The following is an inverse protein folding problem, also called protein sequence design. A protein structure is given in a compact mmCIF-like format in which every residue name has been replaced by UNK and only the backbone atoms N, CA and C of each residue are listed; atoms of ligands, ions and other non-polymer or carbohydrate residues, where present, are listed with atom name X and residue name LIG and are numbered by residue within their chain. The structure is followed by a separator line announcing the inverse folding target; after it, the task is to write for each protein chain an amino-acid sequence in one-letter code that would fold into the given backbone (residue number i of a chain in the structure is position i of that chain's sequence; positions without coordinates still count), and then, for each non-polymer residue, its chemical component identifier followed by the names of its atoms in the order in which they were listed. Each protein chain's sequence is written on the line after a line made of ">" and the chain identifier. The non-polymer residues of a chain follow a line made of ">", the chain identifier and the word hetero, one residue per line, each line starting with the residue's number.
data_IF_764109193070
#
_entry.id   IF_764109193070
#
_cell.length_a   1.000
_cell.length_b   1.000
_cell.length_c   1.000
_cell.angle_alpha   90.00
_cell.angle_beta   90.00
_cell.angle_gamma   90.00
#
_symmetry.space_group_name_H-M   'P 1'
#
loop_
_entity.id
_entity.type
_entity.pdbx_description
1 polymer ?
#
# COMPACT_ATOMS: atom_id res chain seq x y z
N UNK A 1 -36.75 4.07 -16.90
CA UNK A 1 -36.47 4.33 -18.59
C UNK A 1 -35.75 5.76 -19.36
N UNK A 2 -34.60 5.97 -18.42
CA UNK A 2 -33.52 6.70 -18.65
C UNK A 2 -32.46 6.02 -18.85
N UNK A 3 -32.27 4.71 -19.31
CA UNK A 3 -31.29 3.92 -20.16
C UNK A 3 -31.17 3.18 -21.41
N UNK A 4 -32.25 3.44 -21.95
CA UNK A 4 -32.35 2.61 -23.25
C UNK A 4 -31.85 3.42 -24.06
N UNK A 5 -31.17 4.23 -24.45
CA UNK A 5 -30.74 5.46 -25.65
C UNK A 5 -28.99 5.80 -24.77
N UNK A 6 -28.41 5.25 -23.78
CA UNK A 6 -26.99 5.27 -23.58
C UNK A 6 -26.26 4.10 -24.04
N UNK A 7 -25.09 4.33 -24.98
CA UNK A 7 -24.27 3.08 -25.63
C UNK A 7 -23.84 2.22 -24.36
N UNK A 8 -24.25 1.34 -24.91
CA UNK A 8 -23.59 -0.31 -24.16
C UNK A 8 -22.37 -0.33 -22.93
N UNK A 9 -21.28 0.81 -23.44
CA UNK A 9 -20.09 1.26 -22.99
C UNK A 9 -20.08 2.28 -21.64
N UNK A 10 -21.40 2.70 -21.73
CA UNK A 10 -21.62 4.08 -20.38
C UNK A 10 -22.46 3.26 -19.39
N UNK A 11 -23.25 2.62 -20.13
CA UNK A 11 -23.59 1.41 -18.73
C UNK A 11 -23.13 0.31 -18.11
N UNK A 12 -22.07 0.51 -18.28
CA UNK A 12 -20.86 -0.94 -18.18
C UNK A 12 -20.27 0.28 -16.76
N UNK A 13 -19.67 1.36 -17.75
CA UNK A 13 -18.89 2.37 -16.83
C UNK A 13 -19.20 3.28 -15.49
N UNK A 14 -20.87 3.34 -16.06
CA UNK A 14 -21.81 3.14 -14.71
C UNK A 14 -22.31 2.97 -13.64
N UNK A 15 -22.40 1.60 -13.90
CA UNK A 15 -22.05 0.67 -12.69
C UNK A 15 -21.26 0.47 -12.40
N UNK A 16 -19.86 0.35 -12.60
CA UNK A 16 -18.69 -0.10 -12.21
C UNK A 16 -18.46 0.99 -11.65
N UNK A 17 -18.33 2.68 -12.01
CA UNK A 17 -17.92 3.90 -11.14
C UNK A 17 -19.04 3.70 -9.83
N UNK A 18 -20.00 3.15 -9.78
CA UNK A 18 -21.26 2.85 -8.65
C UNK A 18 -20.80 2.54 -7.52
N UNK A 19 -20.17 0.64 -8.21
CA UNK A 19 -19.70 -0.09 -7.35
C UNK A 19 -18.34 0.84 -6.61
N UNK A 20 -17.33 0.72 -7.49
CA UNK A 20 -16.09 1.42 -7.10
C UNK A 20 -16.24 2.88 -6.09
N UNK A 21 -17.46 3.46 -6.49
CA UNK A 21 -18.07 4.86 -5.40
C UNK A 21 -17.93 3.89 -4.07
N UNK A 22 -19.22 3.10 -3.56
CA UNK A 22 -19.25 2.01 -2.54
C UNK A 22 -18.09 1.66 -2.07
N UNK A 23 -16.94 0.81 -2.57
CA UNK A 23 -15.90 0.55 -2.14
C UNK A 23 -15.04 1.58 -1.65
N UNK A 24 -14.84 2.74 -2.17
CA UNK A 24 -14.17 4.17 -2.01
C UNK A 24 -14.73 4.53 -0.76
N UNK A 25 -16.01 4.72 -0.65
CA UNK A 25 -16.92 5.20 0.65
C UNK A 25 -16.89 4.40 2.27
N UNK A 26 -16.70 2.95 1.62
CA UNK A 26 -16.69 2.09 2.69
C UNK A 26 -14.80 1.77 3.49
N UNK A 27 -14.14 1.74 2.31
CA UNK A 27 -12.52 1.86 3.32
C UNK A 27 -12.28 3.31 3.71
N UNK A 28 -12.68 4.40 2.95
CA UNK A 28 -12.45 5.57 3.27
C UNK A 28 -12.95 6.12 5.18
N UNK A 29 -14.31 5.21 5.37
CA UNK A 29 -14.85 5.24 6.71
C UNK A 29 -13.93 4.71 7.96
N UNK A 30 -13.29 2.93 7.18
CA UNK A 30 -12.55 2.52 7.80
C UNK A 30 -11.41 2.74 7.85
N UNK A 31 -10.51 3.55 7.19
CA UNK A 31 -9.38 4.23 7.02
C UNK A 31 -9.53 5.34 8.18
N UNK A 32 -10.64 5.98 8.22
CA UNK A 32 -11.16 6.89 9.18
C UNK A 32 -10.69 6.64 10.29
N UNK A 33 -11.57 5.31 10.58
CA UNK A 33 -11.26 5.22 12.33
C UNK A 33 -10.18 4.32 12.46
N UNK A 34 -9.65 3.60 11.44
CA UNK A 34 -7.65 3.08 12.11
C UNK A 34 -7.34 3.98 12.15
N UNK A 35 -7.22 5.49 11.37
CA UNK A 35 -6.43 5.92 11.51
C UNK A 35 -6.56 7.60 12.53
N UNK A 36 -7.83 7.34 12.99
CA UNK A 36 -8.07 8.01 14.27
C UNK A 36 -7.49 7.16 15.53
N UNK A 37 -7.80 5.98 15.83
CA UNK A 37 -7.20 5.11 16.70
C UNK A 37 -5.47 5.09 16.95
N UNK A 38 -4.90 5.38 15.35
CA UNK A 38 -3.74 5.28 14.98
C UNK A 38 -3.03 6.32 15.49
N UNK A 39 -3.54 7.41 15.84
CA UNK A 39 -3.52 8.66 15.91
C UNK A 39 -3.11 8.99 17.57
N UNK A 40 -4.23 8.07 17.99
CA UNK A 40 -3.67 8.62 19.81
C UNK A 40 -3.13 7.22 19.83
N UNK A 41 -2.45 6.54 19.13
CA UNK A 41 -0.81 5.75 19.81
C UNK A 41 -0.31 6.58 19.50
N UNK A 42 0.29 7.33 18.42
CA UNK A 42 1.32 8.30 18.04
C UNK A 42 1.55 9.01 18.55
N UNK A 43 0.54 10.01 19.05
CA UNK A 43 0.53 11.17 20.26
C UNK A 43 0.85 10.80 21.56
N UNK A 44 0.66 9.10 21.85
CA UNK A 44 0.96 8.71 23.32
C UNK A 44 2.45 8.27 23.40
N UNK A 45 3.48 9.39 23.93
CA UNK A 45 5.12 9.33 23.94
C UNK A 45 5.72 8.22 24.92
N UNK A 46 4.40 7.75 25.76
CA UNK A 46 4.89 6.53 26.48
C UNK A 46 5.34 5.47 25.58
N UNK A 47 3.46 4.86 24.71
CA UNK A 47 3.61 3.96 24.27
C UNK A 47 4.71 3.80 22.82
N UNK A 48 4.92 5.36 22.21
CA UNK A 48 6.13 5.40 21.17
C UNK A 48 7.15 5.21 21.66
N UNK A 49 7.88 5.81 22.81
CA UNK A 49 9.20 4.96 23.49
C UNK A 49 9.13 3.33 23.63
N UNK A 50 8.23 3.03 24.16
CA UNK A 50 8.04 1.41 24.32
C UNK A 50 8.00 0.85 22.66
N UNK A 51 7.22 1.35 22.14
CA UNK A 51 7.59 1.26 20.45
C UNK A 51 8.41 1.06 20.06
N UNK A 52 9.42 1.92 20.08
CA UNK A 52 10.91 1.93 19.31
C UNK A 52 11.29 0.75 19.76
N UNK A 53 11.56 0.90 21.77
CA UNK A 53 12.37 0.22 22.30
C UNK A 53 12.12 -1.12 21.90
N UNK A 54 11.06 -1.68 21.47
CA UNK A 54 10.07 -2.84 20.71
C UNK A 54 11.15 -3.30 19.61
N UNK A 55 10.69 -1.99 18.89
CA UNK A 55 11.30 -1.98 17.34
C UNK A 55 12.93 -2.32 17.56
N UNK A 56 13.78 -1.79 17.93
CA UNK A 56 14.57 -1.87 18.15
C UNK A 56 15.48 -3.77 18.66
N UNK A 57 14.85 -4.42 19.12
CA UNK A 57 15.05 -6.13 19.12
C UNK A 57 14.63 -6.56 18.09
N UNK A 58 14.73 -6.08 17.07
CA UNK A 58 13.81 -6.73 16.11
C UNK A 58 15.00 -6.71 14.92
N UNK A 59 15.73 -7.83 14.65
CA UNK A 59 16.40 -7.39 13.24
C UNK A 59 16.42 -7.32 11.78
N UNK A 60 15.91 -6.05 11.43
CA UNK A 60 15.21 -5.71 10.50
C UNK A 60 15.98 -5.78 9.11
N UNK A 61 17.14 -5.65 9.41
CA UNK A 61 18.27 -6.03 7.91
C UNK A 61 18.17 -7.19 7.52
N UNK A 62 18.19 -7.98 8.43
CA UNK A 62 18.37 -9.84 8.14
C UNK A 62 16.89 -10.09 7.66
N UNK A 63 15.97 -9.82 8.21
CA UNK A 63 14.63 -10.11 7.85
C UNK A 63 13.91 -9.33 6.05
N UNK A 64 14.66 -7.94 5.93
CA UNK A 64 14.50 -7.44 5.10
C UNK A 64 15.42 -8.78 3.67
N UNK A 65 16.65 -8.49 4.32
CA UNK A 65 17.54 -9.78 3.01
C UNK A 65 16.73 -11.23 2.80
N UNK A 66 16.57 -11.90 3.71
CA UNK A 66 16.00 -13.17 3.44
C UNK A 66 14.87 -12.72 2.86
N UNK A 67 13.95 -11.66 2.85
CA UNK A 67 12.72 -12.14 2.43
C UNK A 67 12.82 -11.49 0.67
N UNK A 68 13.05 -10.45 0.61
CA UNK A 68 13.78 -9.68 -0.61
C UNK A 68 14.78 -11.25 -1.68
N UNK A 69 15.29 -11.55 -0.94
CA UNK A 69 16.21 -12.50 -1.86
C UNK A 69 15.90 -14.14 -1.81
N UNK A 70 14.33 -13.85 -0.94
CA UNK A 70 13.72 -15.51 -1.19
C UNK A 70 12.94 -14.98 -2.49
N UNK A 71 12.72 -14.44 -3.08
CA UNK A 71 11.64 -13.71 -4.15
C UNK A 71 12.63 -14.09 -5.24
N UNK A 72 12.27 -15.03 -6.62
CA UNK A 72 12.53 -15.49 -7.44
C UNK A 72 12.44 -13.95 -8.63
N UNK A 73 13.68 -13.19 -8.11
CA UNK A 73 13.35 -12.00 -9.29
C UNK A 73 15.00 -11.45 -9.10
N UNK A 74 16.04 -11.72 -9.69
CA UNK A 74 17.70 -11.75 -9.19
C UNK A 74 17.59 -9.89 -9.45
N UNK A 75 17.08 -9.47 -10.78
CA UNK A 75 17.18 -8.07 -11.40
C UNK A 75 16.95 -7.27 -10.49
N UNK A 76 15.78 -7.41 -9.31
CA UNK A 76 15.17 -6.17 -8.92
C UNK A 76 15.62 -6.37 -7.47
N UNK A 77 16.04 -7.12 -7.02
CA UNK A 77 16.18 -7.66 -5.70
C UNK A 77 17.17 -6.46 -4.45
N UNK A 78 18.33 -6.27 -5.34
CA UNK A 78 19.37 -5.30 -4.73
C UNK A 78 18.27 -3.70 -4.49
N UNK A 79 17.16 -3.91 -5.36
CA UNK A 79 16.79 -2.17 -5.48
C UNK A 79 15.62 -2.38 -4.27
N UNK A 80 15.15 -3.61 -4.34
CA UNK A 80 13.85 -3.76 -3.70
C UNK A 80 14.34 -3.93 -2.27
N UNK A 81 15.76 -4.53 -1.59
CA UNK A 81 16.00 -4.25 -0.47
C UNK A 81 16.33 -3.13 0.17
N UNK A 82 17.06 -2.46 -0.86
CA UNK A 82 17.90 -1.01 -0.46
C UNK A 82 16.09 -0.36 -0.31
N UNK A 83 15.22 -0.13 -0.83
CA UNK A 83 14.31 0.53 -0.89
C UNK A 83 13.17 0.33 0.86
N UNK A 84 13.53 -1.60 0.60
CA UNK A 84 11.91 -1.94 2.27
C UNK A 84 13.26 -1.70 3.22
N UNK A 85 14.47 -1.97 3.26
CA UNK A 85 15.28 -1.74 4.05
C UNK A 85 15.15 0.00 4.51
N UNK A 86 14.93 0.77 3.83
CA UNK A 86 15.48 2.33 3.93
C UNK A 86 13.46 2.45 4.06
N UNK A 87 12.85 2.32 3.81
CA UNK A 87 11.35 2.08 4.64
C UNK A 87 11.05 1.96 5.74
N UNK A 88 11.67 1.12 6.27
CA UNK A 88 11.97 0.38 8.14
C UNK A 88 12.41 1.26 8.69
N UNK A 89 13.57 1.97 8.05
CA UNK A 89 14.96 2.48 8.58
C UNK A 89 13.99 4.46 8.65
N UNK A 90 13.09 4.48 8.02
CA UNK A 90 11.76 5.93 7.81
C UNK A 90 10.93 5.56 8.88
N UNK A 91 10.51 4.50 8.80
CA UNK A 91 9.88 4.27 10.07
C UNK A 91 9.99 4.14 11.40
N UNK A 92 10.93 3.44 11.50
CA UNK A 92 11.59 3.95 12.98
C UNK A 92 12.39 5.42 13.42
N UNK A 93 12.22 6.47 12.53
CA UNK A 93 12.57 7.95 12.34
C UNK A 93 11.42 8.88 13.10
N UNK A 94 10.13 8.41 12.24
CA UNK A 94 8.74 8.50 12.57
C UNK A 94 8.44 8.65 14.06
N UNK A 95 8.72 7.29 14.60
CA UNK A 95 8.71 6.80 16.24
C UNK A 95 9.58 7.41 16.48
N UNK A 96 11.11 7.65 16.29
CA UNK A 96 11.77 8.68 17.04
C UNK A 96 11.42 10.28 17.22
N UNK A 97 10.76 10.71 16.13
CA UNK A 97 10.83 12.31 16.26
C UNK A 97 9.03 12.87 16.74
N UNK A 98 8.48 11.69 17.15
CA UNK A 98 6.94 11.77 17.79
C UNK A 98 6.27 12.06 16.57
N UNK A 99 6.40 11.58 15.26
CA UNK A 99 6.25 12.50 14.33
C UNK A 99 3.97 12.54 14.18
N UNK A 100 3.64 13.04 13.68
CA UNK A 100 2.02 13.46 13.90
C UNK A 100 1.54 11.91 12.55
N UNK A 101 0.48 11.69 12.68
CA UNK A 101 -0.24 10.39 11.74
C UNK A 101 0.01 10.87 10.49
N UNK A 102 -0.34 12.29 10.00
CA UNK A 102 0.14 12.91 8.84
C UNK A 102 1.13 12.01 8.27
N UNK A 103 2.06 12.61 8.62
CA UNK A 103 4.01 12.23 8.30
C UNK A 103 4.02 10.83 8.17
N UNK A 104 3.23 10.13 8.73
CA UNK A 104 3.28 8.79 8.53
C UNK A 104 2.37 7.93 6.98
N UNK A 105 1.31 8.84 6.75
CA UNK A 105 0.62 8.85 5.32
C UNK A 105 1.11 9.47 4.35
N UNK A 106 2.22 10.15 4.41
CA UNK A 106 3.00 11.19 3.45
C UNK A 106 3.84 10.34 3.30
N UNK A 107 4.72 9.62 4.12
CA UNK A 107 5.87 8.54 3.78
C UNK A 107 5.08 7.87 3.54
N UNK A 108 4.09 6.84 3.76
CA UNK A 108 3.56 5.80 2.65
C UNK A 108 3.09 6.26 1.17
N UNK A 109 2.42 7.30 0.95
CA UNK A 109 2.76 7.72 -0.44
C UNK A 109 3.66 7.67 -1.47
N UNK A 110 4.96 8.31 -0.64
CA UNK A 110 6.34 8.25 -1.09
C UNK A 110 7.24 6.73 -1.56
N UNK A 111 6.52 6.19 -0.29
CA UNK A 111 6.90 3.97 -0.38
C UNK A 111 6.16 4.01 -1.57
N UNK A 112 5.04 3.98 -1.81
CA UNK A 112 4.34 3.80 -2.57
C UNK A 112 5.19 3.75 -4.25
N UNK A 113 5.23 5.51 -4.50
CA UNK A 113 5.84 5.99 -5.66
C UNK A 113 6.94 5.44 -6.02
N UNK A 114 7.69 5.28 -4.79
CA UNK A 114 9.19 4.53 -4.85
C UNK A 114 9.47 3.11 -5.15
N UNK A 115 8.01 2.54 -5.33
CA UNK A 115 7.87 1.12 -5.64
C UNK A 115 7.42 0.86 -6.73
N UNK A 116 6.39 1.73 -7.10
CA UNK A 116 5.43 1.26 -7.97
C UNK A 116 5.80 2.00 -9.33
N UNK A 117 5.29 3.30 -8.61
CA UNK A 117 5.07 4.78 -9.86
C UNK A 117 6.53 4.84 -10.53
N UNK A 118 7.95 5.21 -9.91
CA UNK A 118 9.10 5.42 -10.30
C UNK A 118 9.78 3.91 -11.18
N UNK A 119 9.70 2.93 -10.56
CA UNK A 119 10.19 1.96 -11.69
C UNK A 119 9.01 1.73 -13.20
N UNK A 120 7.97 2.52 -13.17
CA UNK A 120 6.94 1.92 -13.83
C UNK A 120 7.40 2.92 -15.34
N UNK A 121 8.11 3.93 -14.78
CA UNK A 121 8.50 4.92 -15.57
C UNK A 121 10.01 4.91 -16.47
N UNK A 122 10.81 3.93 -16.12
CA UNK A 122 12.16 3.49 -15.62
C UNK A 122 12.59 2.26 -16.95
N UNK A 123 11.35 1.18 -16.13
CA UNK A 123 11.98 -0.09 -16.70
C UNK A 123 10.94 -0.86 -17.43
N UNK A 124 9.96 -0.32 -18.13
CA UNK A 124 8.89 -0.97 -18.75
C UNK A 124 8.20 -1.84 -18.14
N UNK A 125 8.10 -1.89 -16.97
CA UNK A 125 7.63 -3.28 -15.57
C UNK A 125 6.30 -2.37 -15.91
N UNK A 126 4.81 -3.06 -16.07
CA UNK A 126 3.59 -2.36 -15.64
C UNK A 126 3.11 -2.16 -14.20
N UNK A 127 2.60 -1.35 -14.06
CA UNK A 127 2.02 -1.10 -12.47
C UNK A 127 1.50 -2.04 -12.03
N UNK A 128 0.65 -2.62 -12.35
CA UNK A 128 -0.13 -3.83 -12.14
C UNK A 128 1.03 -4.99 -11.63
N UNK A 129 2.29 -5.19 -12.56
CA UNK A 129 3.26 -6.19 -11.88
C UNK A 129 4.33 -5.75 -10.80
N UNK A 130 4.58 -4.35 -10.47
CA UNK A 130 4.94 -3.47 -9.30
C UNK A 130 4.39 -3.63 -8.21
N UNK A 131 3.27 -3.03 -8.56
CA UNK A 131 1.97 -3.17 -7.47
C UNK A 131 1.87 -4.63 -6.32
N UNK A 132 1.75 -5.54 -7.27
CA UNK A 132 1.92 -6.65 -6.69
C UNK A 132 3.39 -6.86 -6.22
N UNK A 133 4.17 -6.99 -6.74
CA UNK A 133 5.48 -7.43 -5.72
C UNK A 133 5.31 -6.29 -5.09
N UNK A 134 5.47 -5.00 -4.71
CA UNK A 134 5.56 -3.94 -3.60
C UNK A 134 4.52 -5.01 -2.50
N UNK A 135 3.31 -4.92 -2.87
CA UNK A 135 2.51 -5.54 -1.97
C UNK A 135 2.97 -7.26 -1.30
N UNK A 136 3.17 -7.92 -2.07
CA UNK A 136 4.01 -9.07 -1.33
C UNK A 136 5.08 -8.89 -0.27
N UNK A 137 6.12 -8.54 -0.83
CA UNK A 137 7.40 -7.81 0.02
C UNK A 137 6.50 -7.24 1.03
N UNK A 138 6.10 -5.88 1.27
CA UNK A 138 4.78 -5.24 2.22
C UNK A 138 4.43 -6.17 3.49
N UNK A 139 3.93 -7.08 2.65
CA UNK A 139 2.94 -7.98 3.47
C UNK A 139 3.99 -9.45 4.08
N UNK A 140 4.93 -10.10 3.42
CA UNK A 140 6.11 -10.45 4.22
C UNK A 140 6.84 -9.92 5.55
N UNK A 141 7.62 -8.93 5.00
CA UNK A 141 7.93 -7.97 5.85
C UNK A 141 7.13 -8.03 6.79
N UNK A 142 5.80 -7.30 7.01
CA UNK A 142 4.86 -6.97 8.34
C UNK A 142 5.05 -8.34 8.79
N UNK A 143 4.45 -9.07 8.81
CA UNK A 143 4.58 -10.34 9.07
C UNK A 143 5.30 -10.98 9.62
N UNK A 144 6.53 -10.78 9.45
CA UNK A 144 7.68 -11.72 9.86
C UNK A 144 8.12 -10.20 10.94
N UNK A 145 7.55 -9.47 10.86
CA UNK A 145 7.88 -7.95 12.24
C UNK A 145 7.22 -8.14 13.36
N UNK A 146 5.32 -8.90 12.58
CA UNK A 146 4.61 -9.04 14.01
C UNK A 146 4.85 -10.31 14.33
N UNK A 147 5.37 -11.47 13.66
CA UNK A 147 5.68 -12.57 14.09
C UNK A 147 6.88 -12.34 15.41
N UNK A 148 7.57 -11.60 15.00
CA UNK A 148 8.68 -11.87 15.97
C UNK A 148 8.74 -10.92 16.90
N UNK A 149 7.50 -9.79 16.97
CA UNK A 149 6.95 -9.16 17.83
C UNK A 149 6.19 -10.56 18.63
N UNK A 150 5.76 -11.16 18.52
CA UNK A 150 4.86 -12.21 19.40
C UNK A 150 5.28 -12.82 20.31
N UNK A 151 6.68 -13.09 19.32
CA UNK A 151 7.61 -14.51 19.98
C UNK A 151 8.43 -13.91 21.22
N UNK A 152 8.90 -12.52 21.30
CA UNK A 152 9.81 -11.96 22.08
C UNK A 152 8.66 -10.93 22.89
N UNK A 153 7.18 -11.30 22.99
CA UNK A 153 5.97 -10.97 23.86
C UNK A 153 6.22 -9.32 23.99
N UNK A 154 6.34 -8.90 22.92
CA UNK A 154 6.50 -7.38 22.80
C UNK A 154 5.34 -6.30 23.55
N UNK A 155 5.93 -5.96 24.51
CA UNK A 155 4.53 -4.91 25.24
C UNK A 155 3.66 -3.69 24.30
N UNK A 156 4.39 -3.42 23.19
CA UNK A 156 3.52 -2.41 22.80
C UNK A 156 2.80 -3.54 21.00
N UNK A 157 3.18 -4.80 21.31
CA UNK A 157 2.37 -5.39 20.08
C UNK A 157 1.17 -4.85 19.21
N UNK A 158 0.03 -4.47 20.45
CA UNK A 158 -1.14 -4.36 19.90
C UNK A 158 -1.30 -2.63 19.17
N UNK A 159 -0.06 -2.04 19.97
CA UNK A 159 0.06 -0.51 18.95
C UNK A 159 0.83 -0.82 17.65
N UNK A 160 1.61 -1.83 17.92
CA UNK A 160 2.57 -1.57 15.98
C UNK A 160 0.88 -2.59 15.07
N UNK A 161 0.60 -3.43 15.67
CA UNK A 161 -0.68 -4.57 14.84
C UNK A 161 -1.83 -3.26 14.48
N UNK A 162 -2.13 -2.35 14.90
CA UNK A 162 -3.15 -1.08 14.96
C UNK A 162 -2.37 -0.76 13.80
N UNK A 163 -1.45 0.28 14.21
CA UNK A 163 -0.78 0.58 12.83
C UNK A 163 -0.56 0.11 11.35
N UNK A 164 -0.01 -1.37 11.63
CA UNK A 164 0.19 -2.15 10.47
C UNK A 164 -1.17 -2.31 9.95
N UNK A 165 -2.33 -2.23 9.96
CA UNK A 165 -3.59 -2.36 10.03
C UNK A 165 -3.91 -1.17 8.98
N UNK A 166 -3.51 -0.44 9.63
CA UNK A 166 -4.09 0.95 9.07
C UNK A 166 -2.98 1.59 7.68
N UNK A 167 -1.91 0.83 8.17
CA UNK A 167 -0.69 1.12 6.93
C UNK A 167 -1.37 0.20 5.76
N UNK A 168 -2.06 -0.67 5.92
CA UNK A 168 -2.53 -2.06 4.87
C UNK A 168 -3.25 -1.66 4.10
N UNK A 169 -4.17 -0.90 5.02
CA UNK A 169 -5.84 0.02 4.55
C UNK A 169 -5.16 0.92 3.31
N UNK A 170 -4.43 1.84 3.90
CA UNK A 170 -3.88 3.04 3.47
C UNK A 170 -2.91 2.66 2.04
N UNK A 171 -1.84 1.89 2.04
CA UNK A 171 -1.84 1.08 1.32
C UNK A 171 -2.29 0.46 0.00
N UNK A 172 -3.60 -0.11 0.16
CA UNK A 172 -4.46 -0.63 -0.67
C UNK A 172 -4.49 0.56 -1.26
N UNK A 173 -5.33 1.83 -0.25
CA UNK A 173 -5.61 2.74 -1.21
C UNK A 173 -4.88 3.14 -2.23
N UNK A 174 -4.07 3.98 -2.24
CA UNK A 174 -3.03 4.30 -3.07
C UNK A 174 -2.36 3.77 -4.04
N UNK A 175 -2.43 2.08 -4.00
CA UNK A 175 -2.19 1.45 -4.85
C UNK A 175 -3.97 1.02 -6.28
N UNK A 176 -4.87 1.09 -5.49
CA UNK A 176 -6.15 1.33 -5.98
C UNK A 176 -6.03 2.48 -6.89
N UNK A 177 -6.28 3.83 -6.16
CA UNK A 177 -5.79 5.00 -6.79
C UNK A 177 -4.84 4.98 -8.49
N UNK A 178 -3.60 4.55 -8.21
CA UNK A 178 -2.91 4.67 -8.92
C UNK A 178 -3.12 3.95 -10.94
N UNK A 179 -3.48 2.65 -9.86
CA UNK A 179 -4.19 1.80 -11.21
C UNK A 179 -5.44 2.50 -11.74
N UNK A 180 -6.33 2.82 -11.19
CA UNK A 180 -7.62 4.14 -11.37
C UNK A 180 -7.02 5.33 -12.24
N UNK A 181 -5.90 5.90 -12.05
CA UNK A 181 -5.50 6.74 -12.72
C UNK A 181 -5.21 6.28 -14.44
N UNK A 182 -4.34 5.18 -13.92
CA UNK A 182 -4.04 4.57 -15.45
C UNK A 182 -4.49 4.35 -16.21
N UNK A 183 -6.03 3.56 -16.10
CA UNK A 183 -6.86 3.06 -16.54
C UNK A 183 -7.90 4.33 -17.48
N UNK A 184 -7.96 5.38 -16.26
CA UNK A 184 -8.16 6.28 -16.89
C UNK A 184 -7.63 7.35 -17.79
N UNK A 185 -6.57 7.09 -18.23
CA UNK A 185 -5.07 7.70 -18.88
C UNK A 185 -5.39 7.08 -20.33
N UNK A 186 -5.67 5.63 -20.09
CA UNK A 186 -5.86 5.18 -21.01
C UNK A 186 -6.99 4.77 -21.64
N UNK A 187 -8.05 5.09 -21.09
CA UNK A 187 -8.97 5.37 -21.51
C UNK A 187 -9.84 6.81 -22.28
N UNK A 188 -9.26 7.46 -21.97
CA UNK A 188 -9.30 9.12 -22.24
C UNK A 188 -8.30 9.14 -23.29
N UNK A 189 -7.17 7.85 -23.65
CA UNK A 189 -6.71 8.01 -24.82
C UNK A 189 -6.88 7.32 -25.92
N UNK A 190 -8.24 6.32 -25.73
CA UNK A 190 -8.69 5.76 -26.58
C UNK A 190 -9.73 6.18 -26.63
N UNK A 191 -10.21 7.45 -26.49
CA UNK A 191 -11.22 8.28 -26.65
C UNK A 191 -12.14 8.65 -28.42
N UNK A 192 -10.94 9.23 -28.81
CA UNK A 192 -10.40 9.18 -30.02
C UNK A 192 -10.80 8.35 -31.24
N UNK A 193 -10.16 6.67 -30.54
CA UNK A 193 -9.87 5.90 -32.12
C UNK A 193 -11.49 4.79 -31.65
N UNK A 194 -12.62 5.17 -31.05
CA UNK A 194 -13.38 4.33 -31.03
C UNK A 194 -13.24 2.95 -30.44
N UNK A 195 -12.14 2.79 -29.95
CA UNK A 195 -11.27 1.34 -29.53
C UNK A 195 -12.72 0.89 -28.00
N UNK A 196 -12.95 -0.42 -28.08
CA UNK A 196 -13.26 -0.37 -27.14
C UNK A 196 -12.17 -0.60 -25.34
N UNK A 197 -12.52 -0.48 -24.89
CA UNK A 197 -11.35 -0.32 -23.65
C UNK A 197 -11.24 -2.25 -22.82
N UNK A 198 -10.22 -2.61 -23.20
CA UNK A 198 -9.94 -4.25 -23.01
C UNK A 198 -9.92 -4.31 -21.50
N UNK A 199 -11.27 -4.46 -21.13
CA UNK A 199 -11.95 -5.22 -20.03
C UNK A 199 -11.33 -6.28 -19.01
N UNK A 200 -10.31 -7.33 -19.66
CA UNK A 200 -10.03 -8.25 -19.56
C UNK A 200 -8.91 -8.17 -18.27
N UNK A 201 -8.55 -6.44 -17.90
CA UNK A 201 -7.34 -6.28 -17.15
C UNK A 201 -7.60 -6.31 -15.63
N UNK A 202 -8.55 -6.05 -15.31
CA UNK A 202 -9.04 -5.48 -13.79
C UNK A 202 -9.52 -6.24 -12.89
N UNK A 203 -10.16 -7.93 -13.33
CA UNK A 203 -10.87 -8.47 -12.82
C UNK A 203 -9.90 -9.32 -11.53
N UNK A 204 -8.53 -9.39 -11.84
CA UNK A 204 -7.61 -10.40 -11.21
C UNK A 204 -6.57 -9.86 -10.29
N UNK A 205 -7.03 -8.79 -9.58
CA UNK A 205 -6.12 -8.16 -8.68
C UNK A 205 -6.21 -8.78 -7.42
N UNK A 206 -7.35 -9.37 -7.47
CA UNK A 206 -8.23 -10.02 -6.25
C UNK A 206 -8.44 -11.28 -5.71
N UNK A 207 -8.16 -12.44 -7.12
CA UNK A 207 -7.79 -13.57 -7.39
C UNK A 207 -6.36 -14.11 -7.29
#
# INVERSE_FOLDING_TARGET
>A
MALYNVPENLRIVKLELARRFGQLLRRQTSLSHLSQASRMVVHNNEVTSQMLNDWKQIDIQNICREIVYSVEQSDLNDYNYKIMLNACKEFEKLIEEDSPIEAYLEWLDVLVRKCVVYPSLKKKASIRFLARQFLMLWSSIGSRIIRDMTIHSASTFGSFHLLRLMFDDYILYLIEYINMDEYTKDFLHNIPNDSTPRLDRIGEIFY
#
